data_IF_493441548155
#
_entry.id   IF_493441548155
#
_cell.length_a   1.000
_cell.length_b   1.000
_cell.length_c   1.000
_cell.angle_alpha   90.00
_cell.angle_beta   90.00
_cell.angle_gamma   90.00
#
_symmetry.space_group_name_H-M   'P 1'
#
loop_
_entity.id
_entity.type
_entity.pdbx_description
1 polymer ?
#
# COMPACT_ATOMS: atom_id res chain seq x y z
N UNK A 1 3.40 -10.64 6.93
CA UNK A 1 2.11 -9.74 6.87
C UNK A 1 2.21 -8.52 6.56
N UNK A 2 1.21 -7.82 5.93
CA UNK A 2 1.72 -6.53 5.78
C UNK A 2 0.84 -5.46 6.65
N UNK A 3 1.44 -4.11 6.90
CA UNK A 3 0.76 -3.20 7.88
C UNK A 3 0.87 -2.03 7.20
N UNK A 4 -0.08 -1.24 7.40
CA UNK A 4 -0.48 0.50 6.85
C UNK A 4 0.52 1.29 7.92
N UNK A 5 1.05 2.59 7.52
CA UNK A 5 2.04 3.05 9.04
C UNK A 5 1.20 4.33 8.49
N UNK A 6 0.13 5.39 9.08
CA UNK A 6 -0.08 6.55 8.22
C UNK A 6 0.88 7.68 8.91
N UNK A 7 1.59 7.69 10.22
CA UNK A 7 2.27 8.58 10.78
C UNK A 7 3.68 8.52 9.70
N UNK A 8 4.04 7.47 9.20
CA UNK A 8 5.22 7.62 8.14
C UNK A 8 5.33 7.09 6.28
N UNK A 9 3.75 7.46 6.25
CA UNK A 9 3.48 7.46 4.52
C UNK A 9 4.31 6.24 4.38
N UNK A 10 4.03 5.06 4.65
CA UNK A 10 4.39 3.95 4.52
C UNK A 10 3.80 2.60 4.47
N UNK A 11 4.21 1.63 3.63
CA UNK A 11 3.34 -0.08 3.93
C UNK A 11 4.62 -0.52 4.36
N UNK A 12 4.37 -1.23 5.46
CA UNK A 12 5.82 -2.34 5.87
C UNK A 12 5.13 -3.83 5.56
N UNK A 13 6.04 -4.91 5.30
CA UNK A 13 6.08 -6.00 5.25
C UNK A 13 7.03 -6.72 6.49
N UNK A 14 6.11 -7.60 7.23
CA UNK A 14 6.76 -7.80 8.61
C UNK A 14 6.45 -9.83 8.25
N UNK A 15 7.92 -10.20 8.36
CA UNK A 15 8.26 -11.39 8.99
C UNK A 15 7.26 -12.04 9.59
N UNK A 16 6.98 -13.26 9.36
CA UNK A 16 5.95 -13.89 10.86
C UNK A 16 6.69 -15.41 10.98
N UNK A 17 8.03 -15.52 10.94
CA UNK A 17 9.11 -16.03 11.24
C UNK A 17 10.53 -16.10 11.88
N UNK A 18 10.84 -14.66 11.76
CA UNK A 18 11.84 -13.79 11.85
C UNK A 18 11.52 -12.33 12.46
N UNK A 19 12.22 -11.28 12.73
CA UNK A 19 12.26 -10.31 13.59
C UNK A 19 12.39 -8.95 12.42
N UNK A 20 12.27 -9.93 11.15
CA UNK A 20 12.41 -9.09 9.82
C UNK A 20 11.20 -8.07 9.09
N UNK A 21 11.56 -6.76 9.26
CA UNK A 21 10.72 -5.53 8.72
C UNK A 21 11.17 -4.78 8.14
N UNK A 22 10.43 -4.51 6.67
CA UNK A 22 11.09 -3.93 5.49
C UNK A 22 9.54 -2.61 5.30
N UNK A 23 10.19 -1.46 4.91
CA UNK A 23 9.22 -0.86 4.51
C UNK A 23 9.43 -0.98 3.20
N UNK A 24 8.33 -0.54 2.15
CA UNK A 24 7.91 -0.91 1.07
C UNK A 24 8.58 0.20 0.04
N UNK A 25 9.07 0.23 -0.91
CA UNK A 25 9.64 1.18 -1.60
C UNK A 25 8.45 1.84 -2.85
N UNK A 26 7.40 2.44 -2.51
CA UNK A 26 6.23 2.72 -3.40
C UNK A 26 6.17 4.01 -2.77
N UNK A 27 6.65 4.78 -4.09
CA UNK A 27 6.74 6.32 -3.75
C UNK A 27 5.60 7.22 -3.46
N UNK A 28 4.75 6.58 -3.81
CA UNK A 28 3.10 7.20 -3.87
C UNK A 28 1.96 6.45 -2.62
N UNK A 29 2.73 6.09 -1.61
CA UNK A 29 1.96 6.24 -0.56
C UNK A 29 1.97 7.38 0.33
N UNK A 30 1.09 7.70 0.31
CA UNK A 30 0.87 9.01 1.85
C UNK A 30 0.24 8.96 2.90
N UNK A 31 -1.42 8.85 3.05
CA UNK A 31 -1.93 8.16 4.54
C UNK A 31 -3.02 6.86 3.83
N UNK A 32 -1.71 5.86 3.99
CA UNK A 32 -2.09 4.29 3.95
C UNK A 32 -2.96 3.87 5.15
N UNK A 33 -4.37 3.10 4.96
CA UNK A 33 -5.20 2.68 5.79
C UNK A 33 -5.59 1.20 5.89
N UNK A 34 -6.37 0.97 4.72
CA UNK A 34 -6.62 -0.87 4.85
C UNK A 34 -5.01 -1.34 4.31
N UNK A 35 -4.68 -2.34 3.91
CA UNK A 35 -3.39 -3.43 3.23
C UNK A 35 -3.71 -4.34 3.03
N UNK A 36 -3.97 -4.68 1.78
CA UNK A 36 -4.00 -6.20 1.40
C UNK A 36 -2.93 -6.46 0.25
N UNK A 37 -2.70 -8.10 0.48
CA UNK A 37 -1.67 -8.40 -0.65
C UNK A 37 -2.12 -9.10 -1.44
N UNK A 38 -2.15 -9.59 -3.07
CA UNK A 38 -2.37 -10.39 -4.11
C UNK A 38 -1.00 -11.26 -4.58
N UNK A 39 -1.30 -12.03 -3.74
CA UNK A 39 -0.08 -13.19 -4.27
C UNK A 39 -0.38 -13.48 -5.43
N UNK A 40 -0.87 -13.64 -6.06
CA UNK A 40 -1.08 -14.10 -7.68
C UNK A 40 -0.81 -13.15 -8.61
N UNK A 41 -0.93 -11.74 -8.49
CA UNK A 41 -0.76 -10.52 -9.18
C UNK A 41 0.83 -9.95 -8.78
N UNK A 42 1.05 -10.73 -7.23
CA UNK A 42 2.35 -10.24 -6.76
C UNK A 42 2.14 -8.41 -6.15
N UNK A 43 0.58 -7.80 -6.36
CA UNK A 43 0.84 -6.38 -6.01
C UNK A 43 0.12 -6.30 -4.97
N UNK A 44 0.70 -5.04 -3.80
CA UNK A 44 0.04 -4.61 -2.32
C UNK A 44 -1.06 -3.97 -3.06
N UNK A 45 -2.01 -4.03 -2.66
CA UNK A 45 -3.22 -2.74 -2.56
C UNK A 45 -3.54 -2.27 -1.70
N UNK A 46 -4.02 -0.48 -1.53
CA UNK A 46 -3.97 -0.36 -0.16
C UNK A 46 -5.22 1.01 -0.45
N UNK A 47 -5.64 1.57 0.42
CA UNK A 47 -6.64 2.84 0.78
C UNK A 47 -5.36 3.75 0.64
N UNK A 48 -5.99 4.78 0.18
CA UNK A 48 -5.04 5.91 0.97
C UNK A 48 -5.62 7.44 1.04
N UNK A 49 -6.18 7.77 1.80
CA UNK A 49 -7.05 9.25 2.64
C UNK A 49 -6.90 9.96 1.95
N UNK A 50 -5.55 10.66 2.38
CA UNK A 50 -5.02 11.70 1.70
C UNK A 50 -5.21 11.84 -0.31
N UNK A 51 -4.88 10.89 -0.69
CA UNK A 51 -5.23 10.29 -2.05
C UNK A 51 -6.39 10.40 -2.48
N UNK A 52 -7.17 9.66 -1.70
CA UNK A 52 -8.63 9.49 -1.90
C UNK A 52 -8.85 8.26 -3.17
N UNK A 53 -8.12 7.31 -2.78
CA UNK A 53 -7.64 6.08 -3.84
C UNK A 53 -7.56 5.09 -3.06
N UNK A 54 -8.28 3.68 -3.54
CA UNK A 54 -8.01 2.54 -3.61
C UNK A 54 -6.49 2.25 -4.40
N UNK A 55 -5.71 1.87 -4.46
CA UNK A 55 -4.54 2.07 -5.07
C UNK A 55 -3.94 0.81 -5.21
N UNK A 56 -2.81 0.28 -6.46
CA UNK A 56 -1.77 -0.75 -6.03
C UNK A 56 -0.77 -0.59 -7.15
N UNK A 57 0.25 -1.64 -6.61
CA UNK A 57 1.82 -1.53 -7.10
C UNK A 57 2.40 -3.07 -6.79
N UNK A 58 3.40 -3.12 -7.38
CA UNK A 58 4.38 -4.25 -7.13
C UNK A 58 4.92 -4.06 -5.64
N UNK A 59 5.33 -4.90 -4.93
CA UNK A 59 5.84 -4.77 -3.93
C UNK A 59 7.10 -3.86 -3.89
N UNK A 60 7.96 -4.15 -4.86
CA UNK A 60 9.24 -3.81 -5.63
C UNK A 60 9.11 -1.81 -6.34
N UNK A 61 7.49 -1.54 -5.70
CA UNK A 61 7.83 -0.05 -6.36
C UNK A 61 6.75 -0.08 -7.37
N UNK A 62 6.98 -0.82 -8.94
CA UNK A 62 6.46 -1.15 -9.90
C UNK A 62 5.22 -0.60 -10.33
N UNK A 63 4.66 -0.70 -11.42
CA UNK A 63 3.14 -0.61 -11.57
C UNK A 63 2.32 -0.44 -11.16
N UNK A 64 2.53 0.71 -10.99
CA UNK A 64 1.55 1.81 -10.06
C UNK A 64 0.36 1.48 -10.92
N UNK A 65 -1.15 1.49 -9.91
CA UNK A 65 -2.33 2.32 -10.45
C UNK A 65 -3.67 2.31 -9.48
N UNK A 66 -4.38 3.33 -10.08
CA UNK A 66 -5.28 3.81 -9.05
C UNK A 66 -6.85 2.59 -9.63
N UNK A 67 -7.06 1.81 -8.68
CA UNK A 67 -8.24 1.16 -9.07
C UNK A 67 -9.29 1.60 -8.78
N UNK A 68 -9.70 2.42 -7.85
CA UNK A 68 -11.28 3.29 -7.33
C UNK A 68 -10.62 4.81 -7.10
N UNK A 69 -11.19 5.58 -7.48
CA UNK A 69 -11.43 6.97 -7.10
C UNK A 69 -12.38 7.31 -6.35
N UNK A 70 -12.38 7.54 -5.07
CA UNK A 70 -13.60 7.99 -4.16
C UNK A 70 -13.31 9.45 -4.24
N UNK A 71 -12.88 9.99 -4.24
CA UNK A 71 -12.41 11.89 -4.22
C UNK A 71 -13.63 12.07 -5.08
N UNK A 72 -14.64 11.49 -5.93
CA UNK A 72 -15.32 12.72 -6.58
C UNK A 72 -16.24 13.66 -5.61
N UNK A 73 -15.86 14.51 -5.87
CA UNK A 73 -16.84 15.81 -5.66
C UNK A 73 -17.59 16.06 -6.78
N UNK A 74 -19.35 16.00 -6.41
CA UNK A 74 -20.08 16.46 -7.14
C UNK A 74 -19.94 17.63 -7.49
#
# INVERSE_FOLDING_TARGET
MYVSDWTHDKIYQVSLIDDDVRALDVSTVTDPTGVLYDPVSQRVIWGDTNNQFIQSAHINGTGYAVLVDVGMYF
#
